data_IF_032262032977
#
_entry.id   IF_032262032977
#
_cell.length_a   1.000
_cell.length_b   1.000
_cell.length_c   1.000
_cell.angle_alpha   90.00
_cell.angle_beta   90.00
_cell.angle_gamma   90.00
#
_symmetry.space_group_name_H-M   'P 1'
#
loop_
_entity.id
_entity.type
_entity.pdbx_description
1 polymer ?
#
# COMPACT_ATOMS: atom_id res chain seq x y z
N UNK A 1 46.30 1.51 7.80
CA UNK A 1 44.91 1.35 8.09
C UNK A 1 44.17 1.99 7.67
N UNK A 2 43.93 2.00 6.10
CA UNK A 2 42.85 2.67 5.30
C UNK A 2 41.64 2.18 5.85
N UNK A 3 40.41 3.05 5.77
CA UNK A 3 39.00 3.04 6.50
C UNK A 3 38.09 2.28 4.92
N UNK A 4 37.96 1.35 6.07
CA UNK A 4 36.86 0.19 4.56
C UNK A 4 35.90 1.45 4.12
N UNK A 5 35.52 1.19 3.05
CA UNK A 5 34.26 1.89 2.65
C UNK A 5 33.09 0.92 3.31
N UNK A 6 32.83 1.95 3.68
CA UNK A 6 30.75 1.85 4.39
C UNK A 6 30.31 1.66 3.03
N UNK A 7 30.30 0.26 2.92
CA UNK A 7 29.05 -0.08 1.85
C UNK A 7 27.35 0.29 2.00
N UNK A 8 28.02 1.34 0.87
CA UNK A 8 26.75 2.31 1.07
C UNK A 8 25.21 1.37 0.62
N UNK A 9 24.33 1.50 0.74
CA UNK A 9 23.37 0.52 1.09
C UNK A 9 22.56 1.04 -0.57
N UNK A 10 23.36 0.46 -1.25
CA UNK A 10 22.59 0.66 -2.89
C UNK A 10 21.28 -0.08 -3.21
N UNK A 11 20.08 0.97 -3.66
CA UNK A 11 19.18 -0.15 -3.76
C UNK A 11 18.93 -0.04 -5.41
N UNK A 12 18.90 -1.38 -5.89
CA UNK A 12 18.14 -1.33 -7.20
C UNK A 12 17.17 -0.52 -7.85
N UNK A 13 17.35 0.27 -9.27
CA UNK A 13 16.52 1.18 -9.50
C UNK A 13 14.45 0.70 -9.65
N UNK A 14 15.13 -0.46 -9.60
CA UNK A 14 13.51 -1.78 -10.08
C UNK A 14 12.82 -1.18 -8.89
N UNK A 15 13.73 -1.69 -7.85
CA UNK A 15 13.14 -1.71 -5.84
C UNK A 15 12.90 0.23 -5.84
N UNK A 16 13.36 0.66 -6.32
CA UNK A 16 13.06 2.01 -5.96
C UNK A 16 11.72 2.63 -7.06
N UNK A 17 11.41 2.45 -8.19
CA UNK A 17 10.67 2.74 -8.89
C UNK A 17 9.36 1.79 -8.22
N UNK A 18 9.42 0.32 -8.19
CA UNK A 18 8.24 -0.08 -7.09
C UNK A 18 7.54 0.99 -6.38
N UNK A 19 8.66 1.18 -5.08
CA UNK A 19 8.50 1.43 -4.21
C UNK A 19 7.74 3.36 -4.31
N UNK A 20 7.88 3.92 -5.30
CA UNK A 20 7.53 5.29 -5.73
C UNK A 20 5.81 4.43 -6.27
N UNK A 21 5.54 3.54 -7.41
CA UNK A 21 4.62 2.88 -7.68
C UNK A 21 3.45 2.83 -6.42
N UNK A 22 4.00 2.24 -5.22
CA UNK A 22 3.15 1.67 -4.25
C UNK A 22 2.64 3.04 -3.60
N UNK A 23 3.94 3.94 -3.39
CA UNK A 23 3.39 5.52 -2.56
C UNK A 23 2.55 5.82 -3.73
N UNK A 24 2.89 6.03 -4.90
CA UNK A 24 1.84 6.74 -5.71
C UNK A 24 0.20 6.54 -5.90
N UNK A 25 0.31 4.84 -6.06
CA UNK A 25 -1.31 4.23 -5.91
C UNK A 25 -1.93 4.51 -4.49
N UNK A 26 -1.05 4.39 -3.34
CA UNK A 26 -1.42 5.00 -2.41
C UNK A 26 -2.31 6.37 -2.34
N UNK A 27 -1.36 7.23 -2.87
CA UNK A 27 -1.80 8.70 -2.66
C UNK A 27 -2.75 8.57 -3.18
N UNK A 28 -3.13 8.15 -5.16
CA UNK A 28 -4.32 7.87 -5.74
C UNK A 28 -5.69 7.43 -4.88
N UNK A 29 -5.47 6.42 -3.97
CA UNK A 29 -6.22 5.67 -3.14
C UNK A 29 -6.79 6.53 -2.71
N UNK A 30 -5.92 7.11 -1.82
CA UNK A 30 -6.47 8.16 -0.70
C UNK A 30 -7.49 9.23 -1.08
N UNK A 31 -6.68 9.93 -2.20
CA UNK A 31 -7.47 10.99 -3.13
C UNK A 31 -9.00 10.72 -3.57
N UNK A 32 -8.80 9.42 -4.31
CA UNK A 32 -10.56 9.32 -4.31
C UNK A 32 -11.29 8.10 -2.82
N UNK A 33 -11.07 8.67 -1.93
CA UNK A 33 -11.73 8.19 -0.48
C UNK A 33 -12.06 9.59 -0.35
N UNK A 34 -10.90 10.26 0.28
CA UNK A 34 -11.06 11.22 0.77
C UNK A 34 -11.65 12.91 -0.28
N UNK A 35 -11.69 12.83 -1.51
CA UNK A 35 -12.05 13.57 -2.25
C UNK A 35 -13.67 13.71 -2.36
N UNK A 36 -14.37 14.84 -2.23
CA UNK A 36 -15.96 14.88 -2.28
C UNK A 36 -16.21 14.08 -3.72
N UNK A 37 -16.68 13.09 -3.64
CA UNK A 37 -17.31 12.36 -4.85
C UNK A 37 -18.59 12.90 -5.21
N UNK A 38 -19.25 13.23 -6.14
CA UNK A 38 -20.50 14.03 -6.29
C UNK A 38 -21.64 12.83 -6.27
N UNK A 39 -20.97 11.19 -6.76
CA UNK A 39 -21.57 10.24 -5.88
C UNK A 39 -22.10 9.86 -4.61
N UNK A 40 -21.34 10.97 -3.79
CA UNK A 40 -22.05 10.29 -2.08
C UNK A 40 -23.43 10.90 -1.89
N UNK A 41 -23.55 12.47 -2.81
CA UNK A 41 -24.88 12.76 -2.68
C UNK A 41 -26.17 12.31 -2.92
N UNK A 42 -26.32 11.03 -4.02
CA UNK A 42 -27.46 10.46 -4.10
C UNK A 42 -27.51 9.24 -2.99
N UNK A 43 -28.24 9.41 -2.03
CA UNK A 43 -27.77 8.55 -0.73
C UNK A 43 -29.28 7.24 -1.16
N UNK A 44 -29.24 7.39 -2.84
CA UNK A 44 -30.78 6.20 -2.65
C UNK A 44 -30.15 4.95 -2.93
N UNK A 45 -29.31 4.69 -3.26
CA UNK A 45 -28.44 3.35 -3.74
C UNK A 45 -27.60 2.68 -2.13
N UNK A 46 -28.63 1.90 -1.61
CA UNK A 46 -27.78 0.99 -0.63
C UNK A 46 -26.72 0.39 -0.66
N UNK A 47 -25.89 0.33 -2.03
CA UNK A 47 -24.64 0.45 -2.28
C UNK A 47 -23.64 0.94 -2.22
N UNK A 48 -24.28 2.43 -1.74
CA UNK A 48 -22.93 3.76 -1.73
C UNK A 48 -23.16 4.09 -0.69
N UNK A 49 -24.66 3.08 0.07
CA UNK A 49 -24.19 3.24 1.91
C UNK A 49 -23.40 2.56 2.45
N UNK A 50 -23.19 1.29 1.96
CA UNK A 50 -22.22 0.20 2.56
C UNK A 50 -20.73 0.32 1.71
N UNK A 51 -20.58 1.06 0.94
CA UNK A 51 -18.98 1.80 0.54
C UNK A 51 -18.81 3.07 1.34
N UNK A 52 -19.73 3.90 1.51
CA UNK A 52 -19.43 4.97 2.63
C UNK A 52 -19.21 4.54 3.75
N UNK A 53 -19.55 3.01 4.25
CA UNK A 53 -19.21 3.04 5.65
C UNK A 53 -17.61 2.76 5.77
N UNK A 54 -17.21 2.14 4.63
CA UNK A 54 -15.78 1.33 4.05
C UNK A 54 -15.32 2.74 4.10
N UNK A 55 -15.38 3.57 3.25
CA UNK A 55 -14.58 4.28 2.47
C UNK A 55 -13.54 5.22 3.40
N UNK A 56 -14.06 5.92 4.91
CA UNK A 56 -12.95 6.29 6.14
C UNK A 56 -12.15 5.36 6.22
N UNK A 57 -12.27 3.90 6.72
CA UNK A 57 -10.65 3.30 6.93
C UNK A 57 -10.24 2.62 5.30
N UNK A 58 -10.66 3.00 4.87
CA UNK A 58 -9.77 2.09 3.34
C UNK A 58 -9.04 3.47 3.31
N UNK A 59 -9.40 5.02 2.87
CA UNK A 59 -8.73 6.21 2.95
C UNK A 59 -7.67 6.10 3.78
N UNK A 60 -7.95 5.73 5.55
CA UNK A 60 -6.81 5.77 6.38
C UNK A 60 -5.69 4.75 6.11
N UNK A 61 -6.11 3.40 5.65
CA UNK A 61 -4.94 2.15 5.35
C UNK A 61 -4.38 2.62 4.46
N UNK A 62 -4.72 3.79 2.70
CA UNK A 62 -4.23 3.90 2.32
C UNK A 62 -2.84 5.09 2.56
N UNK A 63 -3.46 5.77 3.53
CA UNK A 63 -2.19 7.09 4.17
C UNK A 63 -1.12 6.13 5.27
N UNK A 64 -1.74 4.94 5.54
CA UNK A 64 -0.70 4.05 6.25
C UNK A 64 0.19 3.43 5.67
N UNK A 65 -0.52 3.38 3.81
CA UNK A 65 0.82 2.35 2.96
C UNK A 65 1.26 3.65 2.74
N UNK A 66 0.92 4.70 2.38
CA UNK A 66 2.38 5.98 2.22
C UNK A 66 3.32 5.83 3.49
N UNK A 67 2.39 6.02 4.82
CA UNK A 67 3.76 5.95 5.36
C UNK A 67 4.45 4.78 5.52
N UNK A 68 4.10 3.27 5.29
CA UNK A 68 5.09 1.72 5.07
C UNK A 68 5.87 2.46 3.90
N UNK A 69 5.25 2.48 2.94
CA UNK A 69 6.53 2.70 1.52
C UNK A 69 7.51 3.64 1.78
N UNK A 70 7.62 4.80 3.14
CA UNK A 70 8.20 5.64 3.00
C UNK A 70 9.16 5.30 4.44
N UNK A 71 8.79 4.42 5.32
CA UNK A 71 9.62 3.59 5.96
C UNK A 71 10.63 2.55 5.31
N UNK A 72 10.02 1.99 4.18
CA UNK A 72 10.66 1.00 3.09
C UNK A 72 11.64 1.81 2.53
N UNK A 73 11.31 3.41 2.22
CA UNK A 73 12.40 4.19 1.34
C UNK A 73 13.64 4.05 2.38
N UNK A 74 13.45 4.09 3.90
CA UNK A 74 14.47 4.31 5.47
C UNK A 74 15.41 3.05 5.45
N UNK A 75 14.81 1.67 4.95
CA UNK A 75 15.25 0.46 5.08
C UNK A 75 14.70 -0.08 6.52
N UNK A 76 13.52 0.40 6.63
CA UNK A 76 12.87 -0.71 7.80
C UNK A 76 11.46 -1.64 7.94
N UNK A 77 11.94 -2.96 8.20
CA UNK A 77 11.31 -3.78 7.95
C UNK A 77 9.73 -3.81 8.29
N UNK A 78 10.08 -3.29 9.03
CA UNK A 78 7.95 -2.26 9.54
C UNK A 78 7.60 -2.23 8.54
N UNK A 79 7.96 -1.40 7.58
CA UNK A 79 7.22 -0.89 6.38
C UNK A 79 6.18 -2.25 5.36
N UNK A 80 7.23 -3.19 5.44
CA UNK A 80 6.69 -4.14 4.46
C UNK A 80 5.56 -5.21 5.16
N UNK A 81 5.44 -5.19 6.37
CA UNK A 81 4.68 -5.87 7.41
C UNK A 81 3.32 -5.06 7.30
N UNK A 82 3.58 -3.62 7.39
CA UNK A 82 2.65 -2.84 7.66
C UNK A 82 2.01 -3.05 6.25
N UNK A 83 2.55 -2.76 5.26
CA UNK A 83 1.86 -3.16 3.94
C UNK A 83 1.41 -4.49 3.38
N UNK A 84 1.77 -5.77 4.43
CA UNK A 84 1.41 -6.88 4.16
C UNK A 84 0.05 -6.49 4.96
N UNK A 85 0.05 -6.45 6.69
CA UNK A 85 -1.25 -6.22 7.01
C UNK A 85 -2.31 -5.50 6.53
N UNK A 86 -2.02 -4.24 5.81
CA UNK A 86 -3.15 -3.55 5.56
C UNK A 86 -3.73 -4.31 4.09
N UNK A 87 -2.49 -4.79 3.20
CA UNK A 87 -3.15 -5.51 2.36
C UNK A 87 -4.07 -6.96 2.49
N UNK A 88 -4.13 -7.54 3.82
CA UNK A 88 -4.53 -8.31 3.93
C UNK A 88 -6.32 -7.79 4.73
N UNK A 89 -5.85 -6.57 5.30
CA UNK A 89 -7.40 -6.16 6.08
C UNK A 89 -8.29 -5.25 4.58
N UNK A 90 -7.79 -5.01 3.45
CA UNK A 90 -7.96 -4.22 2.28
C UNK A 90 -8.80 -5.29 1.66
N UNK A 91 -8.17 -6.50 1.57
CA UNK A 91 -9.03 -7.81 0.82
C UNK A 91 -10.01 -8.45 1.82
N UNK A 92 -10.38 -8.31 3.35
CA UNK A 92 -11.51 -8.80 3.75
C UNK A 92 -12.57 -7.73 3.92
N UNK A 93 -12.19 -6.64 3.46
CA UNK A 93 -12.79 -5.51 3.82
C UNK A 93 -13.72 -5.61 2.23
N UNK A 94 -13.17 -5.42 1.24
CA UNK A 94 -13.23 -5.99 0.00
C UNK A 94 -14.14 -6.78 -0.68
N UNK A 95 -13.87 -8.30 0.46
CA UNK A 95 -14.87 -8.77 0.29
C UNK A 95 -16.43 -8.74 0.87
N UNK A 96 -16.04 -7.90 1.91
CA UNK A 96 -17.40 -7.90 2.42
C UNK A 96 -18.36 -6.75 2.14
N UNK A 97 -17.82 -6.21 1.03
CA UNK A 97 -18.32 -5.22 0.12
C UNK A 97 -18.72 -5.57 -1.46
N UNK A 98 -18.63 -6.71 -1.20
CA UNK A 98 -18.88 -7.60 -2.57
C UNK A 98 -17.97 -7.31 -3.67
N UNK A 99 -17.10 -6.74 -3.64
CA UNK A 99 -16.21 -6.50 -4.89
C UNK A 99 -15.68 -7.92 -5.42
N UNK A 100 -15.66 -7.94 -6.69
CA UNK A 100 -15.12 -9.38 -7.45
C UNK A 100 -13.66 -9.55 -6.88
N UNK A 101 -13.24 -10.98 -6.73
CA UNK A 101 -12.14 -11.37 -6.57
C UNK A 101 -11.18 -11.23 -6.80
N UNK A 102 -11.11 -11.18 -8.44
CA UNK A 102 -10.37 -10.38 -9.68
C UNK A 102 -9.95 -9.24 -9.46
N UNK A 103 -10.83 -8.42 -9.11
CA UNK A 103 -10.34 -6.97 -8.41
C UNK A 103 -9.62 -6.71 -6.93
N UNK A 104 -10.16 -7.29 -6.13
CA UNK A 104 -9.36 -8.04 -5.20
C UNK A 104 -7.70 -8.72 -4.93
N UNK A 105 -7.35 -9.13 -6.15
CA UNK A 105 -6.21 -9.97 -6.06
C UNK A 105 -5.02 -9.16 -6.13
N UNK A 106 -5.73 -8.05 -6.58
CA UNK A 106 -3.63 -7.17 -7.26
C UNK A 106 -3.85 -6.30 -6.36
N UNK A 107 -3.80 -6.08 -4.94
CA UNK A 107 -3.69 -5.44 -3.90
C UNK A 107 -2.73 -6.66 -3.67
N UNK A 108 -2.66 -7.96 -3.04
CA UNK A 108 -2.44 -8.76 -2.61
C UNK A 108 -0.83 -9.18 -3.92
N UNK A 109 -1.44 -8.92 -5.26
CA UNK A 109 -0.10 -9.14 -5.96
C UNK A 109 0.51 -7.81 -6.03
N UNK A 110 0.31 -6.69 -5.61
CA UNK A 110 1.84 -5.71 -5.34
C UNK A 110 2.36 -5.75 -4.19
N UNK A 111 1.91 -6.08 -3.09
CA UNK A 111 2.63 -6.47 -2.15
C UNK A 111 3.66 -7.83 -2.05
N UNK A 112 2.89 -9.23 -3.17
CA UNK A 112 3.79 -10.11 -3.69
C UNK A 112 4.96 -10.06 -4.72
N UNK A 113 4.62 -8.79 -5.31
CA UNK A 113 5.75 -8.10 -6.24
C UNK A 113 6.82 -7.69 -5.29
N UNK A 114 6.53 -6.77 -4.73
CA UNK A 114 6.82 -6.25 -2.80
C UNK A 114 8.20 -7.17 -2.75
N UNK A 115 7.50 -7.94 -2.35
CA UNK A 115 8.10 -8.82 -1.91
C UNK A 115 9.54 -9.86 -2.15
N UNK A 116 8.70 -10.06 -3.54
CA UNK A 116 10.27 -10.69 -4.70
C UNK A 116 11.37 -9.63 -5.07
N UNK A 117 10.75 -8.54 -5.05
CA UNK A 117 11.89 -7.34 -4.73
C UNK A 117 12.85 -6.83 -3.61
N UNK A 118 12.16 -7.24 -2.68
CA UNK A 118 12.85 -6.62 -1.31
C UNK A 118 13.77 -8.03 -0.91
N UNK A 119 13.42 -9.59 -1.27
CA UNK A 119 14.21 -10.64 -0.86
C UNK A 119 16.07 -10.45 -1.41
N UNK A 120 16.45 -9.68 -2.49
CA UNK A 120 17.58 -9.81 -2.30
C UNK A 120 18.42 -8.50 -1.15
N UNK A 121 17.68 -7.79 -1.34
CA UNK A 121 17.97 -6.74 0.00
C UNK A 121 17.61 -6.81 1.19
N UNK A 122 16.79 -8.17 1.75
CA UNK A 122 16.61 -7.97 3.04
C UNK A 122 17.50 -8.04 4.33
N UNK A 123 18.49 -8.32 4.21
CA UNK A 123 19.27 -8.49 5.20
C UNK A 123 20.38 -6.96 5.19
N UNK A 124 19.63 -5.88 4.82
CA UNK A 124 20.08 -4.89 4.29
C UNK A 124 19.28 -3.43 5.63
N UNK A 125 17.78 -4.55 5.54
CA UNK A 125 16.91 -3.64 6.57
C UNK A 125 16.58 -4.17 7.95
N UNK A 126 16.38 -2.87 8.94
CA UNK A 126 16.74 -2.65 10.07
C UNK A 126 15.74 -3.64 10.54
#
# INVERSE_FOLDING_TARGET
>A
MAISPDRTRERGGLLTGWLCFVILVSLWTAFRYFAPNEELIDYSDPRVVGTLRFALPLGLLAIVNIGAGILLFLWKKIGFYILLLTAITEFVINLNIGIPLEGNLSGLAVVTILWVLLQPYWHHFD
#
